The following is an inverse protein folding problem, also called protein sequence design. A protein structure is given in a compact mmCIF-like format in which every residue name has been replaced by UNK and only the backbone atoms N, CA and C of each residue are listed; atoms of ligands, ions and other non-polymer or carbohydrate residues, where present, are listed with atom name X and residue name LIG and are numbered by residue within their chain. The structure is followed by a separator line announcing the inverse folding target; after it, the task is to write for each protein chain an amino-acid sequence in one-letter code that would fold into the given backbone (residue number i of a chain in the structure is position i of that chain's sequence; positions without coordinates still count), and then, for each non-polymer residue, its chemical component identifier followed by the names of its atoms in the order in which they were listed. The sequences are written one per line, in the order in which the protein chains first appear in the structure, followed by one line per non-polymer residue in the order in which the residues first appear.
data_IF_754309864013
#
_entry.id   IF_754309864013
#
_cell.length_a   1.000
_cell.length_b   1.000
_cell.length_c   1.000
_cell.angle_alpha   90.00
_cell.angle_beta   90.00
_cell.angle_gamma   90.00
#
_symmetry.space_group_name_H-M   'P 1'
#
loop_
_entity.id
_entity.type
_entity.pdbx_description
1 polymer ?
#
# COMPACT_ATOMS: atom_id res chain seq x y z
N UNK A 1 -60.44 11.49 40.51
CA UNK A 1 -59.24 10.42 40.66
C UNK A 1 -58.87 9.92 40.02
N UNK A 2 -59.52 9.13 38.87
CA UNK A 2 -59.61 8.28 37.69
C UNK A 2 -58.32 9.11 36.54
N UNK A 3 -58.95 10.38 36.26
CA UNK A 3 -57.94 10.85 35.04
C UNK A 3 -56.44 10.96 35.51
N UNK A 4 -55.50 11.27 36.69
CA UNK A 4 -54.36 11.90 37.01
C UNK A 4 -53.50 10.19 36.64
N UNK A 5 -54.00 8.90 37.10
CA UNK A 5 -52.83 7.87 37.36
C UNK A 5 -52.86 7.26 35.56
N UNK A 6 -53.65 7.93 34.18
CA UNK A 6 -53.29 7.73 33.22
C UNK A 6 -51.98 8.70 32.60
N UNK A 7 -51.85 9.33 32.88
CA UNK A 7 -50.78 10.59 32.44
C UNK A 7 -49.52 10.50 33.21
N UNK A 8 -49.60 9.61 34.38
CA UNK A 8 -48.50 9.59 34.92
C UNK A 8 -48.30 8.22 34.43
N UNK A 9 -48.74 7.20 34.22
CA UNK A 9 -47.87 6.14 33.11
C UNK A 9 -47.58 6.35 32.09
N UNK A 10 -48.28 7.25 31.55
CA UNK A 10 -47.69 7.68 30.34
C UNK A 10 -46.45 8.28 29.97
N UNK A 11 -46.45 9.47 30.95
CA UNK A 11 -44.56 10.36 31.51
C UNK A 11 -43.72 9.16 31.85
N UNK A 12 -44.06 8.36 32.38
CA UNK A 12 -42.84 7.40 33.05
C UNK A 12 -42.51 6.07 32.07
N UNK A 13 -43.51 6.41 30.85
CA UNK A 13 -42.68 5.68 29.56
C UNK A 13 -42.56 6.38 28.87
N UNK A 14 -42.53 7.76 28.70
CA UNK A 14 -41.74 8.42 27.79
C UNK A 14 -40.01 8.77 28.17
N UNK A 15 -40.17 8.51 29.68
CA UNK A 15 -38.96 9.34 30.45
C UNK A 15 -37.28 7.88 29.98
N UNK A 16 -38.41 6.81 29.86
CA UNK A 16 -37.39 5.09 29.87
C UNK A 16 -37.15 5.10 28.62
N UNK A 17 -37.44 5.80 27.62
CA UNK A 17 -37.25 5.44 26.16
C UNK A 17 -35.87 6.54 25.63
N UNK A 18 -35.49 7.72 26.71
CA UNK A 18 -34.56 8.81 25.59
C UNK A 18 -33.37 7.74 26.54
N UNK A 19 -33.43 7.09 27.79
CA UNK A 19 -31.85 6.53 28.17
C UNK A 19 -31.01 5.21 26.99
N UNK A 20 -31.77 5.01 26.52
CA UNK A 20 -30.94 4.61 25.10
C UNK A 20 -30.21 4.62 23.91
N UNK A 21 -30.13 5.67 23.74
CA UNK A 21 -29.47 6.26 22.95
C UNK A 21 -27.97 7.20 22.99
N UNK A 22 -27.64 6.75 24.20
CA UNK A 22 -26.12 6.99 24.53
C UNK A 22 -25.25 5.98 24.09
N UNK A 23 -25.81 4.78 23.35
CA UNK A 23 -24.80 3.68 23.04
C UNK A 23 -24.25 3.95 22.01
N UNK A 24 -23.26 4.36 21.72
CA UNK A 24 -21.93 4.23 20.24
C UNK A 24 -21.06 5.76 20.60
N UNK A 25 -21.01 5.96 21.87
CA UNK A 25 -19.65 7.40 21.58
C UNK A 25 -18.37 5.82 22.02
N UNK A 26 -18.16 5.27 20.61
CA UNK A 26 -16.54 4.50 20.98
C UNK A 26 -15.99 6.06 20.67
N UNK A 27 -15.38 6.22 22.49
CA UNK A 27 -14.12 6.96 22.65
C UNK A 27 -13.17 5.65 21.47
N UNK A 28 -12.81 6.41 20.54
CA UNK A 28 -11.85 5.82 19.48
C UNK A 28 -10.35 6.97 19.95
N UNK A 29 -10.20 7.01 21.58
CA UNK A 29 -9.11 7.67 22.14
C UNK A 29 -7.90 7.26 21.29
N UNK A 30 -7.71 8.17 20.45
CA UNK A 30 -6.64 8.48 19.97
C UNK A 30 -5.20 6.95 20.24
N UNK A 31 -5.79 6.43 19.42
CA UNK A 31 -4.68 5.38 18.52
C UNK A 31 -3.67 6.19 17.82
N UNK A 32 -2.47 6.75 18.58
CA UNK A 32 -1.70 7.05 18.14
C UNK A 32 -0.68 6.53 16.66
N UNK A 33 -1.58 6.60 15.94
CA UNK A 33 -1.40 5.73 14.57
C UNK A 33 -0.18 6.89 13.98
N UNK A 34 0.30 7.76 14.42
CA UNK A 34 1.96 8.75 13.97
C UNK A 34 2.82 6.82 13.63
N UNK A 35 2.65 6.77 12.40
CA UNK A 35 3.03 5.79 11.84
C UNK A 35 4.55 6.38 12.18
N UNK A 36 5.69 5.74 12.33
CA UNK A 36 6.75 6.13 11.90
C UNK A 36 7.25 7.43 10.86
N UNK A 37 8.00 8.41 11.00
CA UNK A 37 8.35 9.30 9.78
C UNK A 37 9.28 8.52 9.06
N UNK A 38 9.17 8.52 7.86
CA UNK A 38 9.91 7.67 7.24
C UNK A 38 11.18 8.75 6.78
N UNK A 39 12.39 8.23 7.17
CA UNK A 39 13.35 9.03 6.89
C UNK A 39 14.05 9.49 5.98
N UNK A 40 13.42 8.87 4.70
CA UNK A 40 13.48 8.81 3.08
C UNK A 40 12.75 10.25 2.74
N UNK A 41 12.80 10.92 1.94
CA UNK A 41 12.00 11.90 1.29
C UNK A 41 12.17 11.55 -0.29
N UNK A 42 10.69 11.38 -0.83
CA UNK A 42 10.60 11.21 -2.05
C UNK A 42 11.34 12.03 -2.98
N UNK A 43 11.68 11.83 -4.55
CA UNK A 43 12.33 13.00 -5.08
C UNK A 43 12.14 12.73 -6.60
N UNK A 44 11.40 11.73 -6.86
CA UNK A 44 10.89 11.30 -7.94
C UNK A 44 9.34 11.13 -8.11
N UNK A 45 8.67 10.81 -9.32
CA UNK A 45 7.51 10.12 -9.56
C UNK A 45 7.63 8.80 -9.68
N UNK A 46 6.02 7.76 -9.56
CA UNK A 46 5.96 6.44 -10.16
C UNK A 46 6.23 6.45 -11.72
N UNK A 47 5.48 7.57 -12.48
CA UNK A 47 5.52 7.92 -14.10
C UNK A 47 6.96 7.74 -14.13
N UNK A 48 7.51 8.92 -13.96
CA UNK A 48 8.92 9.68 -14.50
C UNK A 48 9.83 8.13 -13.84
N UNK A 49 9.62 7.44 -12.92
CA UNK A 49 10.40 5.72 -12.61
C UNK A 49 10.44 5.23 -14.00
N UNK A 50 8.94 4.72 -14.15
CA UNK A 50 8.67 4.44 -15.35
C UNK A 50 9.05 4.27 -16.91
N UNK A 51 9.25 5.73 -16.92
CA UNK A 51 9.48 6.42 -18.55
C UNK A 51 11.06 6.40 -18.58
N UNK A 52 11.83 6.49 -17.63
CA UNK A 52 12.98 6.71 -17.52
C UNK A 52 14.05 4.99 -17.60
N UNK A 53 13.39 4.24 -16.84
CA UNK A 53 13.94 2.52 -16.61
C UNK A 53 13.59 1.46 -17.25
N UNK A 54 12.32 2.02 -17.83
CA UNK A 54 11.07 1.08 -18.86
C UNK A 54 11.66 1.31 -19.97
N UNK A 55 11.69 0.19 -21.04
CA UNK A 55 11.64 0.36 -22.85
C UNK A 55 11.34 -0.96 -22.94
N UNK A 56 10.29 -0.48 -23.84
CA UNK A 56 9.11 -1.42 -24.35
C UNK A 56 9.77 -1.97 -25.51
N UNK A 57 10.80 -1.44 -26.40
CA UNK A 57 11.29 -1.90 -27.09
C UNK A 57 12.59 -3.34 -26.91
N UNK A 58 12.79 -3.24 -25.84
CA UNK A 58 14.20 -3.99 -25.52
C UNK A 58 13.39 -5.02 -24.58
N UNK A 59 11.99 -4.95 -23.81
CA UNK A 59 11.48 -5.83 -22.87
C UNK A 59 12.90 -6.68 -21.84
N UNK A 60 14.00 -5.67 -21.24
CA UNK A 60 15.00 -5.78 -20.05
C UNK A 60 14.48 -5.80 -19.35
N UNK A 61 14.71 -6.50 -18.00
CA UNK A 61 15.03 -5.72 -16.57
C UNK A 61 15.77 -5.15 -16.54
N UNK A 62 15.52 -3.61 -16.34
CA UNK A 62 16.58 -2.72 -16.15
C UNK A 62 16.84 -2.37 -14.57
N UNK A 63 17.76 -2.44 -14.50
CA UNK A 63 18.38 -1.62 -13.34
C UNK A 63 18.29 -0.11 -13.04
N UNK A 64 17.64 0.01 -11.49
CA UNK A 64 17.34 1.90 -11.36
C UNK A 64 19.17 2.11 -10.58
N UNK A 65 19.81 2.93 -11.56
CA UNK A 65 20.86 3.46 -10.81
C UNK A 65 20.72 4.66 -9.93
N UNK A 66 21.71 4.95 -9.36
CA UNK A 66 21.37 6.73 -8.59
C UNK A 66 21.67 7.15 -9.59
N UNK A 67 20.75 8.58 -9.20
CA UNK A 67 20.85 9.92 -9.80
C UNK A 67 22.38 10.41 -10.16
N UNK A 68 22.51 11.48 -11.17
CA UNK A 68 23.86 11.80 -11.73
C UNK A 68 24.66 12.74 -10.54
N UNK A 69 23.71 12.91 -9.85
CA UNK A 69 24.43 13.44 -8.67
C UNK A 69 24.94 12.65 -7.10
N UNK A 70 24.50 11.26 -7.87
CA UNK A 70 24.67 10.25 -6.63
C UNK A 70 23.29 10.06 -5.38
N UNK A 71 22.46 11.04 -5.86
CA UNK A 71 21.21 10.86 -4.87
C UNK A 71 20.75 9.76 -5.34
N UNK A 72 20.02 8.96 -4.33
CA UNK A 72 19.02 7.42 -4.47
C UNK A 72 17.59 8.24 -5.62
N UNK A 73 17.26 7.32 -5.79
CA UNK A 73 15.80 7.36 -6.65
C UNK A 73 14.82 6.79 -5.43
N UNK A 74 13.52 7.34 -5.10
CA UNK A 74 12.58 7.27 -4.17
C UNK A 74 11.53 7.73 -4.36
N UNK A 75 10.52 6.91 -4.00
CA UNK A 75 9.37 7.24 -4.77
C UNK A 75 8.45 6.93 -3.38
N UNK A 76 7.14 7.85 -3.61
CA UNK A 76 5.99 8.16 -2.34
C UNK A 76 4.64 7.36 -2.85
N UNK A 77 4.18 5.94 -2.52
CA UNK A 77 2.91 6.02 -2.99
C UNK A 77 1.96 5.10 -2.04
N UNK A 78 0.72 5.36 -2.26
CA UNK A 78 -0.36 4.71 -1.20
C UNK A 78 -0.34 2.90 -1.37
N UNK A 79 -0.02 2.32 0.02
CA UNK A 79 -0.77 0.99 -0.68
C UNK A 79 -2.24 0.34 -0.92
N UNK A 80 -2.62 0.43 -2.31
CA UNK A 80 -3.56 -0.40 -3.15
C UNK A 80 -3.70 -1.76 -3.27
N UNK A 81 -2.65 -2.53 -2.78
CA UNK A 81 -3.21 -4.09 -2.54
C UNK A 81 -3.45 -4.41 -1.30
N UNK A 82 -4.03 -5.94 -1.26
CA UNK A 82 -3.80 -6.45 0.00
C UNK A 82 -3.78 -8.06 -0.69
N UNK A 83 -2.96 -8.50 0.08
CA UNK A 83 -2.72 -10.29 0.11
C UNK A 83 -3.70 -10.95 1.01
N UNK A 84 -4.08 -10.40 1.83
CA UNK A 84 -4.78 -10.74 3.09
C UNK A 84 -5.93 -12.05 2.69
N UNK A 85 -7.19 -11.92 2.00
CA UNK A 85 -7.58 -12.73 1.21
C UNK A 85 -7.36 -13.46 0.08
N UNK A 86 -5.61 -13.70 -0.43
CA UNK A 86 -5.21 -14.62 -0.89
C UNK A 86 -5.39 -14.62 -2.60
N UNK A 87 -5.58 -13.56 -2.87
CA UNK A 87 -6.37 -13.09 -4.11
C UNK A 87 -5.27 -12.54 -4.71
N UNK A 88 -4.20 -11.80 -4.19
CA UNK A 88 -2.53 -11.06 -4.60
C UNK A 88 -1.63 -12.37 -3.76
N UNK A 89 -0.64 -12.60 -5.04
CA UNK A 89 0.02 -13.64 -4.39
C UNK A 89 1.62 -12.92 -4.27
N UNK A 90 2.43 -12.84 -3.35
CA UNK A 90 3.63 -12.20 -2.82
C UNK A 90 4.07 -10.56 -3.73
N UNK A 91 2.75 -10.00 -3.62
CA UNK A 91 3.03 -8.33 -4.67
C UNK A 91 2.61 -7.52 -3.43
N UNK A 92 3.41 -6.49 -4.08
CA UNK A 92 2.56 -5.33 -3.30
C UNK A 92 2.41 -4.15 -4.37
N UNK A 93 1.20 -3.49 -4.34
CA UNK A 93 1.46 -2.39 -4.94
C UNK A 93 1.15 -0.96 -4.61
N UNK A 94 2.13 -0.23 -5.03
CA UNK A 94 1.70 1.06 -4.44
C UNK A 94 1.34 2.19 -5.93
N UNK A 95 0.68 3.01 -4.99
CA UNK A 95 0.17 4.57 -6.47
C UNK A 95 0.26 5.65 -5.71
N UNK A 96 0.95 6.48 -6.66
CA UNK A 96 0.78 8.35 -6.35
C UNK A 96 -0.29 8.90 -7.53
N UNK A 97 -0.12 10.06 -7.56
CA UNK A 97 -0.87 10.88 -8.54
C UNK A 97 -0.99 10.33 -9.78
N UNK A 98 0.25 9.99 -10.24
CA UNK A 98 0.98 9.82 -11.31
C UNK A 98 0.68 8.11 -12.23
N UNK A 99 1.02 7.24 -11.09
CA UNK A 99 1.24 6.08 -11.91
C UNK A 99 0.82 5.33 -10.45
N UNK A 100 0.34 3.79 -11.08
CA UNK A 100 0.96 2.56 -9.97
C UNK A 100 1.87 1.86 -10.27
N UNK A 101 3.09 1.16 -9.12
CA UNK A 101 3.93 0.08 -9.53
C UNK A 101 3.99 -1.24 -8.24
N UNK A 102 3.63 -2.42 -9.42
CA UNK A 102 3.79 -3.25 -8.70
C UNK A 102 5.00 -3.75 -8.16
N UNK A 103 5.15 -4.04 -7.04
CA UNK A 103 6.65 -4.88 -6.12
C UNK A 103 6.22 -6.76 -6.11
N UNK A 104 7.21 -7.05 -6.86
CA UNK A 104 7.38 -9.22 -6.56
C UNK A 104 7.95 -9.06 -5.37
N UNK A 105 7.54 -9.57 -4.13
CA UNK A 105 8.32 -9.61 -3.15
C UNK A 105 7.82 -11.39 -2.71
N UNK A 106 9.29 -11.50 -2.18
CA UNK A 106 9.41 -13.01 -1.81
C UNK A 106 8.71 -13.67 -0.14
N UNK A 107 7.55 -12.62 0.45
CA UNK A 107 7.23 -12.65 1.70
C UNK A 107 5.32 -12.70 1.00
N UNK A 108 5.11 -13.35 2.26
CA UNK A 108 3.70 -13.74 2.47
C UNK A 108 3.15 -12.67 3.73
N UNK A 109 1.75 -12.65 3.56
CA UNK A 109 0.86 -11.74 4.43
C UNK A 109 1.87 -10.00 4.79
N UNK A 110 1.77 -9.50 3.49
CA UNK A 110 2.25 -8.58 3.04
C UNK A 110 1.48 -7.33 4.06
N UNK A 111 0.04 -7.67 3.69
CA UNK A 111 -0.93 -6.66 4.99
C UNK A 111 -0.53 -6.67 6.30
N UNK A 112 -0.04 -7.49 6.92
CA UNK A 112 0.25 -7.22 8.10
C UNK A 112 1.37 -6.01 8.42
N UNK A 113 2.13 -5.83 7.46
CA UNK A 113 3.73 -4.70 7.73
C UNK A 113 2.70 -3.41 6.68
N UNK A 114 2.43 -3.75 5.49
CA UNK A 114 1.72 -2.84 3.94
C UNK A 114 0.54 -2.96 4.28
N UNK A 115 -0.37 -2.18 5.00
CA UNK A 115 -1.47 -2.34 5.24
C UNK A 115 -2.13 -1.20 4.11
N UNK A 116 -3.21 -1.93 3.32
CA UNK A 116 -3.82 -0.84 2.00
C UNK A 116 -4.26 0.56 2.29
N UNK A 117 -3.97 1.46 2.17
CA UNK A 117 -4.32 2.88 2.05
C UNK A 117 -3.53 3.47 3.10
N UNK A 118 -2.33 2.76 3.19
CA UNK A 118 -0.71 3.50 4.25
C UNK A 118 -0.18 3.73 3.08
N UNK A 119 0.21 5.13 3.26
CA UNK A 119 1.22 5.85 2.75
C UNK A 119 2.86 5.37 3.17
N UNK A 120 3.42 4.57 1.87
CA UNK A 120 5.06 4.18 2.10
C UNK A 120 5.95 5.51 0.80
N UNK A 121 7.14 5.44 1.79
CA UNK A 121 7.70 5.65 0.70
C UNK A 121 9.67 4.43 0.17
N UNK A 122 9.49 4.24 -0.81
CA UNK A 122 10.59 3.06 -0.77
C UNK A 122 11.82 3.82 -1.91
N UNK A 123 12.79 3.61 -1.51
CA UNK A 123 14.02 3.74 -2.65
C UNK A 123 14.06 3.00 -3.28
N UNK A 124 14.16 3.02 -4.74
CA UNK A 124 14.14 2.08 -5.89
C UNK A 124 15.83 2.15 -6.52
N UNK A 125 16.72 2.91 -5.77
CA UNK A 125 17.81 2.22 -6.31
C UNK A 125 18.57 0.98 -6.40
N UNK A 126 19.07 0.56 -6.96
CA UNK A 126 19.88 -0.53 -7.38
C UNK A 126 18.74 -1.88 -7.09
N UNK A 127 17.59 -1.94 -7.29
CA UNK A 127 16.06 -2.78 -7.77
C UNK A 127 16.37 -2.54 -9.34
N UNK A 128 15.57 -3.68 -9.59
CA UNK A 128 15.19 -3.46 -11.60
C UNK A 128 13.88 -3.69 -11.61
N UNK A 129 13.29 -2.84 -12.98
CA UNK A 129 11.99 -2.86 -13.29
C UNK A 129 12.09 -2.91 -14.41
N UNK A 130 10.88 -4.75 -14.37
CA UNK A 130 11.06 -5.73 -15.64
C UNK A 130 9.37 -6.09 -16.03
N UNK A 131 9.29 -6.64 -16.52
CA UNK A 131 7.52 -8.03 -16.46
C UNK A 131 7.61 -8.41 -15.96
N UNK A 132 6.32 -9.33 -15.94
CA UNK A 132 6.17 -10.41 -15.77
C UNK A 132 4.38 -11.12 -16.11
N UNK A 133 4.02 -11.67 -17.01
CA UNK A 133 3.73 -12.19 -17.94
C UNK A 133 2.67 -10.66 -18.11
N UNK A 134 3.65 -9.76 -18.76
CA UNK A 134 3.18 -8.56 -19.73
C UNK A 134 2.99 -7.40 -18.69
N UNK A 135 2.47 -7.84 -17.68
CA UNK A 135 2.66 -6.48 -16.27
C UNK A 135 4.26 -5.87 -16.55
N UNK A 136 4.53 -4.87 -15.81
CA UNK A 136 4.92 -3.93 -15.50
C UNK A 136 5.48 -3.76 -14.17
N UNK A 137 6.75 -4.46 -13.54
CA UNK A 137 6.66 -4.39 -12.10
C UNK A 137 8.24 -4.15 -11.48
N UNK A 138 8.26 -4.32 -10.25
CA UNK A 138 9.71 -4.20 -9.40
C UNK A 138 10.32 -5.92 -8.96
N UNK A 139 11.46 -5.99 -9.30
CA UNK A 139 11.53 -7.56 -8.76
C UNK A 139 13.00 -7.90 -9.31
N UNK A 140 13.62 -8.95 -9.09
CA UNK A 140 14.66 -9.65 -9.01
C UNK A 140 15.15 -9.96 -10.83
N UNK A 141 16.08 -9.62 -11.15
CA UNK A 141 15.81 -10.45 -13.03
C UNK A 141 16.34 -11.77 -13.05
N UNK A 142 15.60 -12.03 -13.96
CA UNK A 142 15.24 -13.58 -14.05
C UNK A 142 16.04 -13.59 -15.51
N UNK A 143 17.04 -14.30 -15.15
CA UNK A 143 17.55 -15.11 -16.37
C UNK A 143 17.29 -16.30 -17.24
N UNK A 144 16.64 -16.03 -18.21
CA UNK A 144 16.06 -17.39 -18.86
C UNK A 144 17.06 -17.73 -20.04
N UNK A 145 17.53 -19.17 -20.13
CA UNK A 145 19.07 -19.67 -20.79
C UNK A 145 18.46 -19.19 -22.17
N UNK A 146 17.13 -19.66 -22.94
CA UNK A 146 16.70 -19.09 -24.26
C UNK A 146 16.42 -17.75 -25.15
N UNK A 147 16.22 -16.80 -24.40
CA UNK A 147 15.95 -15.87 -24.68
C UNK A 147 16.71 -14.84 -23.92
N UNK A 148 16.74 -13.21 -24.98
CA UNK A 148 17.31 -12.01 -24.19
C UNK A 148 16.04 -11.23 -23.90
N UNK A 149 15.14 -11.58 -23.77
CA UNK A 149 13.70 -11.24 -22.44
C UNK A 149 14.09 -11.49 -21.18
N UNK A 150 14.50 -11.03 -20.08
CA UNK A 150 14.97 -10.70 -18.89
C UNK A 150 13.12 -10.34 -18.08
N UNK A 151 12.78 -11.42 -17.53
CA UNK A 151 11.53 -11.06 -16.66
C UNK A 151 12.16 -10.90 -15.39
N UNK A 152 11.20 -10.00 -14.26
CA UNK A 152 11.77 -9.97 -13.03
C UNK A 152 10.70 -11.10 -12.49
N UNK A 153 11.48 -11.60 -11.29
CA UNK A 153 10.80 -12.56 -10.19
C UNK A 153 10.88 -12.36 -9.22
N UNK A 154 10.89 -12.78 -7.80
CA UNK A 154 10.57 -12.13 -6.42
C UNK A 154 11.55 -11.32 -5.99
N UNK A 155 11.99 -10.26 -5.37
CA UNK A 155 13.33 -10.04 -4.65
C UNK A 155 12.93 -10.69 -3.07
N UNK A 156 14.13 -10.82 -2.22
CA UNK A 156 13.69 -10.58 -1.06
C UNK A 156 13.38 -10.01 -0.11
N UNK A 157 12.64 -10.19 0.69
CA UNK A 157 11.62 -9.40 1.76
C UNK A 157 12.76 -8.03 2.26
N UNK A 158 14.11 -8.52 2.09
CA UNK A 158 15.16 -7.45 2.86
C UNK A 158 15.91 -6.41 1.96
N UNK A 159 15.46 -6.90 0.10
CA UNK A 159 15.59 -5.63 -0.47
C UNK A 159 14.58 -4.81 -0.66
N UNK A 160 13.73 -4.85 0.14
CA UNK A 160 12.57 -3.80 0.25
C UNK A 160 11.98 -3.90 1.19
N UNK A 161 12.77 -2.71 1.89
CA UNK A 161 12.64 -2.25 3.53
C UNK A 161 12.42 -0.37 2.98
#
# INVERSE_FOLDING_TARGET
MKFFKKYILGLSALLGAAGFLSSCQDDFDNINTQAPSASLTANTTIAEVKARYWDDATNYATKIEANEDGSHVIVKGRVISSDEASNVFKSLVIQDETAALAFSINSYNLYLKYRRGQEIVVDLTDMYIGKYNGLQQMGMPEWYAQGNAFEVTFMGPETFT
#
